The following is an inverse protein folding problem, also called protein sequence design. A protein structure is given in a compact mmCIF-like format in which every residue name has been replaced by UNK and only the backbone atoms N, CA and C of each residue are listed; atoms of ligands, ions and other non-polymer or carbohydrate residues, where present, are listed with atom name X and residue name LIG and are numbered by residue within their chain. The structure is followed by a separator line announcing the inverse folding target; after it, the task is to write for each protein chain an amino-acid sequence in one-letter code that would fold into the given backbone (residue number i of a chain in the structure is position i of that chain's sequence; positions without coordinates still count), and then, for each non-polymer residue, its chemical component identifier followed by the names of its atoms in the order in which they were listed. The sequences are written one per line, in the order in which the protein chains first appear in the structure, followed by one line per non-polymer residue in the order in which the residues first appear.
data_IF_523190729908
#
_entry.id   IF_523190729908
#
_cell.length_a   1.000
_cell.length_b   1.000
_cell.length_c   1.000
_cell.angle_alpha   90.00
_cell.angle_beta   90.00
_cell.angle_gamma   90.00
#
_symmetry.space_group_name_H-M   'P 1'
#
loop_
_entity.id
_entity.type
_entity.pdbx_description
1 polymer ?
#
# COMPACT_ATOMS: atom_id res chain seq x y z
N UNK A 1 -13.51 5.45 14.76
CA UNK A 1 -12.25 5.20 14.54
C UNK A 1 -13.17 6.39 13.04
N UNK A 2 -12.11 7.43 12.77
CA UNK A 2 -12.13 8.24 11.20
C UNK A 2 -11.03 7.39 10.20
N UNK A 3 -11.14 7.06 8.98
CA UNK A 3 -10.35 6.36 8.10
C UNK A 3 -10.02 7.18 6.86
N UNK A 4 -9.11 7.16 6.45
CA UNK A 4 -8.07 8.03 5.13
C UNK A 4 -8.50 6.66 4.03
N UNK A 5 -9.23 6.02 3.36
CA UNK A 5 -8.78 5.01 2.38
C UNK A 5 -7.97 5.51 0.93
N UNK A 6 -6.95 4.98 0.55
CA UNK A 6 -6.20 5.39 -0.56
C UNK A 6 -6.08 4.58 -1.27
N UNK A 7 -6.17 4.39 -2.61
CA UNK A 7 -5.81 3.80 -3.85
C UNK A 7 -4.79 4.79 -4.45
N UNK A 8 -3.47 4.43 -3.86
CA UNK A 8 -2.76 4.73 -4.68
C UNK A 8 -1.87 4.26 -5.99
N UNK A 9 -1.88 5.60 -7.21
CA UNK A 9 -1.59 5.61 -8.19
C UNK A 9 0.19 6.29 -8.02
N UNK A 10 1.02 5.81 -9.43
CA UNK A 10 2.13 6.79 -9.36
C UNK A 10 1.82 8.56 -10.23
N UNK A 11 0.45 8.67 -10.70
CA UNK A 11 0.31 9.71 -10.96
C UNK A 11 -1.03 9.91 -9.99
N UNK A 12 -1.39 11.72 -9.03
CA UNK A 12 -2.40 11.70 -8.83
C UNK A 12 -4.12 11.30 -9.75
N UNK A 13 -4.04 12.07 -10.47
CA UNK A 13 -5.33 11.78 -11.79
C UNK A 13 -5.76 10.28 -11.97
N UNK A 14 -4.81 9.30 -11.37
CA UNK A 14 -5.40 7.81 -11.18
C UNK A 14 -5.60 7.19 -9.44
N UNK A 15 -5.05 8.42 -8.75
CA UNK A 15 -5.42 8.27 -7.62
C UNK A 15 -7.21 8.16 -6.83
N UNK A 16 -7.38 7.36 -5.97
CA UNK A 16 -8.62 7.32 -5.18
C UNK A 16 -8.77 7.41 -3.93
N UNK A 17 -9.12 8.52 -3.24
CA UNK A 17 -9.20 8.45 -2.05
C UNK A 17 -10.19 8.50 -1.55
N UNK A 18 -11.00 8.03 -0.49
CA UNK A 18 -12.16 8.31 0.31
C UNK A 18 -12.04 8.68 2.51
N UNK A 19 -12.68 9.35 2.23
CA UNK A 19 -12.70 9.29 4.28
C UNK A 19 -13.93 8.39 4.51
N UNK A 20 -13.95 7.61 5.42
CA UNK A 20 -14.89 7.05 6.17
C UNK A 20 -15.32 7.39 7.78
N UNK A 21 -16.15 8.19 7.59
CA UNK A 21 -16.59 8.96 8.87
C UNK A 21 -17.46 7.93 10.07
N UNK A 22 -17.27 7.62 11.08
CA UNK A 22 -18.08 6.84 11.95
C UNK A 22 -19.42 7.66 11.72
N UNK A 23 -20.65 6.78 11.57
CA UNK A 23 -22.10 7.16 12.25
C UNK A 23 -22.49 6.79 13.27
N UNK A 24 -21.88 5.11 13.50
CA UNK A 24 -22.35 4.53 14.58
C UNK A 24 -21.46 3.55 14.49
N UNK A 25 -21.45 2.28 15.34
CA UNK A 25 -20.56 0.91 15.95
C UNK A 25 -20.57 0.03 14.77
N UNK A 26 -21.19 0.43 13.42
CA UNK A 26 -22.03 -0.70 12.41
C UNK A 26 -22.25 0.35 11.52
N UNK A 27 -21.98 1.28 11.28
CA UNK A 27 -22.28 1.94 9.60
C UNK A 27 -21.28 3.58 9.81
N UNK A 28 -20.58 3.46 8.64
CA UNK A 28 -19.94 4.42 8.07
C UNK A 28 -20.31 5.37 6.96
N UNK A 29 -20.23 6.73 7.16
CA UNK A 29 -20.49 7.54 6.06
C UNK A 29 -19.40 7.62 5.18
N UNK A 30 -19.22 7.60 3.76
CA UNK A 30 -17.93 7.59 3.10
C UNK A 30 -18.70 9.03 2.27
N UNK A 31 -17.23 9.72 2.37
CA UNK A 31 -16.93 11.19 1.95
C UNK A 31 -15.67 10.78 0.93
N UNK A 32 -16.06 11.52 -0.23
CA UNK A 32 -14.46 11.39 -1.39
C UNK A 32 -13.65 12.81 -0.54
N UNK A 33 -12.61 12.56 -1.51
CA UNK A 33 -11.86 13.69 -1.23
C UNK A 33 -12.00 14.09 -2.33
N UNK A 34 -12.05 15.54 -2.27
CA UNK A 34 -12.45 16.89 -3.08
C UNK A 34 -11.30 16.61 -3.93
N UNK A 35 -11.04 17.32 -5.42
CA UNK A 35 -10.10 17.41 -6.40
C UNK A 35 -9.25 15.82 -6.64
N UNK A 36 -8.52 15.99 -7.76
CA UNK A 36 -7.76 14.86 -7.82
C UNK A 36 -6.58 14.71 -6.90
N UNK A 37 -6.96 13.73 -6.66
CA UNK A 37 -6.33 12.84 -5.15
C UNK A 37 -4.51 13.14 -5.03
N UNK A 38 -4.33 14.50 -5.11
CA UNK A 38 -2.99 15.37 -5.43
C UNK A 38 -2.18 14.76 -3.68
N UNK A 39 -0.90 15.20 -4.02
CA UNK A 39 -0.20 14.72 -2.34
C UNK A 39 -0.33 16.00 -1.17
N UNK A 40 -1.06 16.81 -2.02
CA UNK A 40 -1.72 18.24 -1.02
C UNK A 40 -2.67 17.60 -0.11
N UNK A 41 -3.53 17.48 -0.96
CA UNK A 41 -4.84 17.19 -0.66
C UNK A 41 -4.95 15.57 0.36
N UNK A 42 -4.07 14.82 -0.42
CA UNK A 42 -4.06 13.58 0.96
C UNK A 42 -3.25 13.81 2.20
N UNK A 43 -1.95 14.82 2.11
CA UNK A 43 -1.56 14.96 3.12
C UNK A 43 -2.45 16.20 4.20
N UNK A 44 -3.46 16.64 3.62
CA UNK A 44 -4.48 17.68 4.17
C UNK A 44 -5.76 16.49 4.96
N UNK A 45 -5.98 15.59 3.82
CA UNK A 45 -7.14 14.85 4.40
C UNK A 45 -6.61 13.92 6.00
N UNK A 46 -5.50 13.31 5.64
CA UNK A 46 -4.57 12.74 7.00
C UNK A 46 -4.59 13.70 8.26
N UNK A 47 -4.98 15.15 8.55
CA UNK A 47 -4.95 16.09 9.41
C UNK A 47 -5.83 15.37 10.53
N UNK A 48 -6.94 15.00 10.05
CA UNK A 48 -8.39 14.82 11.12
C UNK A 48 -8.61 12.95 10.68
N UNK A 49 -8.30 12.39 10.94
CA UNK A 49 -8.56 10.87 10.57
C UNK A 49 -7.30 10.39 11.72
N UNK A 50 -7.78 8.84 12.63
CA UNK A 50 -7.25 8.57 13.15
C UNK A 50 -6.30 7.05 12.39
N UNK A 51 -6.57 6.99 11.53
CA UNK A 51 -5.69 5.84 10.34
C UNK A 51 -5.81 6.37 9.16
N UNK A 52 -4.70 5.75 8.77
CA UNK A 52 -4.51 5.72 6.79
C UNK A 52 -4.51 4.10 6.52
N UNK A 53 -5.18 3.97 5.84
CA UNK A 53 -5.49 2.46 5.02
C UNK A 53 -5.02 2.80 3.36
N UNK A 54 -3.45 2.67 2.86
CA UNK A 54 -3.29 3.08 1.94
C UNK A 54 -2.88 1.41 0.70
N UNK A 55 -3.16 1.43 -0.13
CA UNK A 55 -3.12 0.74 -1.35
C UNK A 55 -1.69 0.77 -2.07
N UNK A 56 -0.45 1.06 -1.40
CA UNK A 56 0.85 0.79 -1.97
C UNK A 56 1.96 0.06 -1.24
N UNK A 57 2.71 -0.35 -1.50
CA UNK A 57 4.17 -0.29 -0.83
C UNK A 57 4.41 0.45 0.10
N UNK A 58 4.37 0.77 1.31
CA UNK A 58 4.87 1.12 2.55
C UNK A 58 6.64 0.97 2.19
N UNK A 59 7.29 0.17 1.33
CA UNK A 59 8.57 0.24 1.05
C UNK A 59 9.02 -0.64 0.25
N UNK A 60 10.22 -1.14 0.53
CA UNK A 60 11.07 -2.45 -0.76
C UNK A 60 11.90 -3.26 0.52
N UNK A 61 11.63 -4.48 0.36
CA UNK A 61 12.11 -5.58 0.67
C UNK A 61 13.47 -5.04 1.83
N UNK A 62 13.90 -5.35 2.75
CA UNK A 62 15.31 -5.48 3.16
C UNK A 62 16.05 -5.68 2.39
N UNK A 63 15.99 -7.05 2.12
CA UNK A 63 17.18 -7.58 1.57
C UNK A 63 17.07 -6.80 0.16
N UNK A 64 16.30 -6.36 -0.66
CA UNK A 64 16.35 -5.48 -1.77
C UNK A 64 17.36 -4.52 -1.68
N UNK A 65 16.98 -3.59 -0.76
CA UNK A 65 17.64 -2.09 -0.06
C UNK A 65 19.07 -2.56 -0.15
N UNK A 66 20.00 -3.92 0.91
CA UNK A 66 20.83 -4.04 0.93
C UNK A 66 21.55 -5.01 -0.38
N UNK A 67 20.81 -5.48 -1.01
CA UNK A 67 21.85 -5.57 -2.40
C UNK A 67 21.96 -4.41 -3.45
N UNK A 68 20.86 -3.60 -3.38
CA UNK A 68 21.06 -2.22 -4.36
C UNK A 68 22.46 -1.68 -3.47
N UNK A 69 22.50 -1.48 -2.33
CA UNK A 69 23.32 -0.66 -1.70
C UNK A 69 24.38 -1.29 -1.93
N UNK A 70 25.62 -2.97 -1.56
CA UNK A 70 25.94 -3.78 -1.89
C UNK A 70 26.61 -3.57 -3.54
N UNK A 71 25.92 -3.80 -3.79
CA UNK A 71 26.06 -3.31 -5.82
C UNK A 71 26.75 -1.68 -5.81
N UNK A 72 26.18 -0.65 -5.56
CA UNK A 72 26.56 0.87 -5.11
C UNK A 72 28.05 0.91 -4.86
N UNK A 73 28.53 0.27 -3.80
CA UNK A 73 29.13 -0.06 -2.99
C UNK A 73 30.05 -0.91 -3.65
N UNK A 74 30.24 -1.49 -4.91
CA UNK A 74 30.86 -2.60 -5.78
C UNK A 74 31.28 -3.86 -4.70
N UNK A 75 30.34 -4.01 -3.79
CA UNK A 75 30.85 -4.98 -2.53
C UNK A 75 29.61 -6.41 -3.56
N UNK A 76 30.14 -7.42 -3.08
CA UNK A 76 29.48 -8.86 -3.28
C UNK A 76 28.23 -8.59 -3.53
N UNK A 77 27.25 -8.73 -4.26
CA UNK A 77 25.85 -8.89 -4.06
C UNK A 77 25.37 -10.21 -3.17
N UNK A 78 24.46 -9.75 -2.00
CA UNK A 78 23.84 -10.55 -1.17
C UNK A 78 22.80 -11.41 -1.67
N UNK A 79 22.60 -12.24 -1.07
CA UNK A 79 21.29 -13.54 -1.55
C UNK A 79 21.43 -14.48 -1.97
N UNK A 80 20.76 -15.77 -2.53
CA UNK A 80 20.90 -17.15 -3.18
C UNK A 80 20.14 -16.35 -3.99
N UNK A 81 19.82 -17.36 -5.32
CA UNK A 81 19.50 -17.55 -6.72
C UNK A 81 17.90 -17.64 -6.59
N UNK A 82 17.35 -17.80 -5.30
CA UNK A 82 15.95 -17.15 -5.37
C UNK A 82 15.80 -15.77 -5.02
N UNK A 83 15.03 -15.08 -5.99
CA UNK A 83 14.82 -13.98 -5.74
C UNK A 83 13.63 -13.49 -5.23
N UNK A 84 12.79 -13.85 -4.77
CA UNK A 84 11.77 -13.70 -4.18
C UNK A 84 11.71 -13.18 -2.74
N UNK A 85 12.86 -13.43 -2.23
CA UNK A 85 12.87 -12.32 -1.16
C UNK A 85 13.35 -10.64 -1.32
N UNK A 86 14.19 -10.78 -2.65
CA UNK A 86 14.65 -9.17 -3.33
C UNK A 86 12.81 -8.40 -4.03
N UNK A 87 12.27 -9.38 -4.15
CA UNK A 87 11.12 -8.74 -5.51
C UNK A 87 9.57 -8.86 -4.52
N UNK A 88 9.38 -9.46 -3.59
CA UNK A 88 7.81 -9.50 -2.68
C UNK A 88 8.49 -9.43 -1.03
N UNK A 89 7.98 -7.88 -0.45
CA UNK A 89 7.97 -8.28 0.91
C UNK A 89 7.30 -9.10 2.06
N UNK A 90 7.54 -8.93 2.78
CA UNK A 90 6.71 -9.65 4.18
C UNK A 90 5.53 -9.73 4.01
N UNK A 91 4.67 -8.56 3.62
CA UNK A 91 3.25 -8.38 3.57
C UNK A 91 2.47 -8.75 2.42
N UNK A 92 3.52 -8.69 0.88
CA UNK A 92 2.91 -9.70 -0.13
C UNK A 92 3.15 -10.89 -0.08
N UNK A 93 4.23 -11.64 0.73
CA UNK A 93 3.99 -12.85 1.11
C UNK A 93 3.43 -13.31 2.37
N UNK A 94 2.39 -12.79 3.26
CA UNK A 94 1.73 -13.08 4.25
C UNK A 94 0.07 -13.21 3.70
N UNK A 95 -0.20 -12.04 2.13
CA UNK A 95 -1.47 -11.60 1.37
C UNK A 95 -1.67 -13.14 0.86
N UNK A 96 -0.25 -13.43 0.01
CA UNK A 96 -0.03 -14.74 -0.91
C UNK A 96 -0.36 -15.88 0.11
N UNK A 97 0.15 -16.34 1.10
CA UNK A 97 -0.26 -17.54 2.17
C UNK A 97 -1.58 -17.47 2.32
N UNK A 98 -2.14 -16.38 3.10
CA UNK A 98 -3.20 -16.32 3.16
C UNK A 98 -4.11 -16.81 2.08
N UNK A 99 -4.22 -15.96 0.74
CA UNK A 99 -4.96 -16.85 -0.12
C UNK A 99 -4.88 -18.05 -0.50
N UNK A 100 -3.79 -18.32 -0.91
CA UNK A 100 -3.41 -19.99 -0.61
C UNK A 100 -4.41 -20.53 0.50
N UNK A 101 -4.09 -20.27 1.36
CA UNK A 101 -4.94 -20.56 2.60
C UNK A 101 -6.50 -21.31 2.84
N UNK A 102 -6.82 -19.80 2.05
CA UNK A 102 -8.35 -19.90 1.27
C UNK A 102 -8.68 -20.44 0.69
N UNK A 103 -7.65 -20.87 -0.52
CA UNK A 103 -8.18 -21.34 -1.70
C UNK A 103 -8.60 -20.47 -3.01
N UNK A 104 -8.29 -18.47 -1.94
CA UNK A 104 -9.02 -17.81 -3.03
C UNK A 104 -7.96 -17.77 -4.30
N UNK A 105 -8.42 -17.65 -5.73
CA UNK A 105 -7.91 -17.31 -6.86
C UNK A 105 -7.80 -16.20 -7.55
N UNK A 106 -6.97 -15.06 -7.41
CA UNK A 106 -7.17 -13.76 -7.56
C UNK A 106 -5.56 -13.56 -7.87
N UNK A 107 -4.96 -12.75 -8.71
CA UNK A 107 -3.74 -12.12 -9.56
C UNK A 107 -2.93 -11.77 -7.72
N UNK A 108 -1.72 -12.77 -8.13
CA UNK A 108 -0.94 -12.63 -6.97
C UNK A 108 -0.18 -10.95 -6.73
N UNK A 109 0.21 -10.48 -5.45
CA UNK A 109 0.81 -9.21 -5.20
C UNK A 109 1.88 -9.18 -6.05
N UNK A 110 1.96 -7.97 -6.84
CA UNK A 110 3.37 -7.53 -7.66
C UNK A 110 4.51 -7.02 -7.13
N UNK A 111 5.72 -7.71 -7.74
CA UNK A 111 7.17 -7.39 -7.07
C UNK A 111 6.88 -5.85 -6.99
N UNK A 112 7.27 -4.97 -5.91
CA UNK A 112 7.72 -3.72 -5.45
C UNK A 112 8.54 -3.23 -6.21
N UNK A 113 10.07 -4.50 -6.28
CA UNK A 113 11.46 -3.86 -6.40
C UNK A 113 11.96 -3.94 -8.13
N UNK A 114 11.44 -5.09 -9.00
CA UNK A 114 11.34 -4.86 -10.19
C UNK A 114 9.81 -5.10 -11.31
N UNK A 115 9.46 -3.91 -10.56
CA UNK A 115 7.77 -3.91 -11.78
C UNK A 115 7.44 -2.78 -11.69
N UNK A 116 6.57 -2.36 -11.95
CA UNK A 116 5.60 -0.70 -12.00
C UNK A 116 4.84 -0.35 -10.62
N UNK A 117 4.99 -1.26 -9.81
CA UNK A 117 4.88 -0.70 -7.99
C UNK A 117 6.28 0.18 -7.83
N UNK A 118 7.07 -0.08 -8.01
CA UNK A 118 8.16 0.70 -7.71
C UNK A 118 8.08 2.20 -7.55
N UNK A 119 6.97 2.86 -8.81
CA UNK A 119 6.82 3.89 -9.19
C UNK A 119 5.88 4.69 -7.94
N UNK A 120 4.77 3.89 -7.52
CA UNK A 120 3.80 4.18 -6.92
C UNK A 120 4.77 3.71 -5.55
N UNK A 121 5.39 3.20 -5.02
CA UNK A 121 6.20 3.02 -3.51
C UNK A 121 6.60 4.28 -3.67
N UNK A 122 7.77 4.48 -4.36
CA UNK A 122 8.09 6.15 -4.20
C UNK A 122 7.76 7.19 -4.10
N UNK A 123 6.23 7.45 -4.51
CA UNK A 123 4.99 8.51 -4.31
C UNK A 123 4.83 8.39 -2.63
N UNK A 124 4.40 7.37 -2.43
CA UNK A 124 4.10 6.37 -1.22
C UNK A 124 5.27 6.87 0.12
N UNK A 125 6.55 6.58 -0.50
CA UNK A 125 7.51 7.24 0.57
C UNK A 125 7.64 8.52 0.55
N UNK A 126 7.30 9.42 -0.61
CA UNK A 126 7.02 10.77 -0.23
C UNK A 126 6.21 11.65 0.63
N UNK A 127 4.41 10.58 0.43
CA UNK A 127 3.64 11.01 1.20
C UNK A 127 3.77 10.49 2.60
N UNK A 128 4.29 9.48 3.21
CA UNK A 128 4.90 8.93 4.38
C UNK A 128 5.79 9.96 5.21
N UNK A 129 6.88 10.60 4.45
CA UNK A 129 8.00 11.98 4.77
C UNK A 129 6.91 13.15 5.62
N UNK A 130 5.88 13.03 4.04
CA UNK A 130 4.76 14.55 4.59
C UNK A 130 4.14 14.13 6.01
N UNK A 131 3.53 12.85 6.22
CA UNK A 131 2.66 12.56 7.10
C UNK A 131 3.57 12.87 8.42
N UNK A 132 5.06 12.19 8.38
CA UNK A 132 6.03 12.57 9.19
C UNK A 132 6.07 14.01 9.91
N UNK A 133 6.68 14.87 8.84
CA UNK A 133 6.85 16.21 8.79
C UNK A 133 5.62 17.16 9.27
N UNK A 134 4.21 16.54 8.83
CA UNK A 134 3.08 17.64 9.17
C UNK A 134 2.08 17.01 9.52
N UNK A 135 2.17 16.10 10.52
CA UNK A 135 0.59 15.23 11.10
C UNK A 135 1.53 14.72 12.76
N UNK A 136 2.34 13.61 11.99
CA UNK A 136 2.51 12.49 13.26
C UNK A 136 4.15 13.09 14.37
N UNK A 137 4.79 13.81 13.52
CA UNK A 137 6.35 13.98 14.50
C UNK A 137 7.12 12.77 14.22
N UNK A 138 6.42 11.94 13.89
CA UNK A 138 7.48 10.86 13.49
C UNK A 138 7.20 9.64 12.42
N UNK A 139 7.82 9.16 12.33
CA UNK A 139 7.73 7.70 11.00
C UNK A 139 6.65 6.86 11.79
N UNK A 140 5.81 6.50 11.07
CA UNK A 140 4.62 5.52 11.41
C UNK A 140 5.39 4.02 11.08
N UNK A 141 4.87 2.91 11.98
CA UNK A 141 5.71 1.93 12.18
C UNK A 141 4.85 1.06 11.10
N UNK A 142 5.74 0.30 10.08
CA UNK A 142 5.35 -0.31 8.93
C UNK A 142 4.63 -2.02 8.85
N UNK A 143 4.86 -2.28 10.38
CA UNK A 143 4.16 -3.40 10.52
C UNK A 143 2.79 -3.40 11.40
N UNK A 144 2.06 -2.96 10.80
CA UNK A 144 0.90 -2.58 10.91
C UNK A 144 -0.25 -1.98 12.55
N UNK A 145 1.02 -2.00 13.49
CA UNK A 145 0.77 -0.87 14.66
C UNK A 145 0.16 0.01 15.05
N UNK A 146 0.79 1.09 13.75
CA UNK A 146 0.29 2.57 13.92
C UNK A 146 -0.83 2.94 12.80
N UNK A 147 -0.52 4.66 12.96
CA UNK A 147 -1.43 5.40 12.06
C UNK A 147 -1.81 4.94 10.87
N UNK A 148 -0.52 4.05 9.99
CA UNK A 148 -0.66 3.66 8.64
C UNK A 148 0.00 2.75 8.40
N UNK A 149 -1.13 2.00 7.59
CA UNK A 149 -1.44 0.53 7.59
C UNK A 149 -1.70 0.04 5.53
N UNK A 150 -0.85 -0.55 5.25
CA UNK A 150 -0.60 -1.01 3.47
C UNK A 150 -1.83 -1.67 3.97
N UNK A 151 -2.98 -2.09 2.65
CA UNK A 151 -3.76 -2.36 2.11
C UNK A 151 -3.65 -3.40 0.78
N UNK A 152 -4.80 -4.49 0.51
CA UNK A 152 -4.46 -5.42 -0.54
C UNK A 152 -5.95 -5.51 -0.63
N UNK A 153 -6.84 -4.29 -1.57
CA UNK A 153 -7.77 -4.26 -1.07
C UNK A 153 -8.41 -5.62 -1.97
N UNK A 154 -8.12 -5.99 -3.32
CA UNK A 154 -8.69 -7.00 -4.31
C UNK A 154 -8.21 -8.34 -3.11
N UNK A 155 -7.26 -8.27 -2.10
CA UNK A 155 -7.05 -9.74 -1.50
C UNK A 155 -8.16 -9.69 -0.50
N UNK A 156 -8.49 -8.05 0.38
CA UNK A 156 -9.73 -8.15 1.08
C UNK A 156 -10.61 -8.69 0.78
N UNK A 157 -11.31 -7.83 -0.32
CA UNK A 157 -12.48 -8.30 -1.16
C UNK A 157 -12.54 -9.69 -1.41
N UNK A 158 -11.73 -10.30 -1.94
CA UNK A 158 -11.98 -11.88 -2.19
C UNK A 158 -12.12 -12.66 -0.47
N UNK A 159 -11.28 -11.94 0.10
CA UNK A 159 -11.29 -12.72 1.57
C UNK A 159 -12.46 -12.54 2.16
N UNK A 160 -13.57 -11.24 2.14
CA UNK A 160 -15.41 -11.14 2.77
C UNK A 160 -15.80 -11.58 1.85
N UNK A 161 -15.69 -12.27 0.53
CA UNK A 161 -16.72 -12.76 -0.17
C UNK A 161 -17.85 -11.99 -0.72
N UNK A 162 -17.20 -10.09 -1.14
CA UNK A 162 -17.68 -9.19 -1.53
C UNK A 162 -17.08 -9.36 -3.09
N UNK A 163 -18.64 -9.37 -3.94
CA UNK A 163 -18.45 -9.26 -5.51
C UNK A 163 -17.77 -8.32 -5.95
N UNK A 164 -16.57 -8.09 -6.71
CA UNK A 164 -16.13 -6.57 -7.34
C UNK A 164 -15.90 -7.32 -8.68
N UNK A 165 -16.58 -7.38 -9.67
CA UNK A 165 -16.30 -7.65 -11.04
C UNK A 165 -15.72 -7.02 -11.86
N UNK A 166 -15.36 -4.93 -11.38
CA UNK A 166 -14.82 -4.49 -12.08
C UNK A 166 -13.38 -4.02 -11.08
N UNK A 167 -12.89 -4.42 -9.98
CA UNK A 167 -12.06 -4.13 -9.17
C UNK A 167 -10.31 -4.98 -9.96
N UNK A 168 -10.00 -3.69 -10.39
CA UNK A 168 -8.73 -4.46 -10.92
C UNK A 168 -8.63 -5.83 -11.84
N UNK A 169 -9.80 -5.78 -12.94
CA UNK A 169 -9.58 -6.82 -13.94
C UNK A 169 -8.32 -6.82 -14.83
N UNK A 170 -7.79 -8.26 -14.79
CA UNK A 170 -7.22 -8.34 -15.65
C UNK A 170 -7.48 -7.84 -16.92
N UNK A 171 -6.70 -6.83 -17.55
CA UNK A 171 -7.02 -5.97 -19.36
C UNK A 171 -7.43 -7.88 -20.30
N UNK A 172 -8.31 -7.20 -20.32
CA UNK A 172 -9.09 -8.53 -21.03
C UNK A 172 -8.01 -7.54 -22.76
N UNK A 173 -7.27 -8.84 -23.16
CA UNK A 173 -6.24 -9.04 -24.71
C UNK A 173 -7.80 -8.68 -25.72
#
# INVERSE_FOLDING_TARGET
MRILGVDLAAQAKKTGAVLLLPVDDRRWQVKEVEDSATDDALVAAATSVDAIGVDSPLGWPVAFVDAVTAHRDLSPWPGLPDRSTLTHRDTDRAVTELLRRKQIRIRPPLSVSANTLGSVAMRCALLQRRWLDDIWGMSAPRDGTGPLVEVYPAAALAAWMIDCKDYKSPDRD
#
